data_IF_770922281931
#
_entry.id   IF_770922281931
#
_cell.length_a   1.000
_cell.length_b   1.000
_cell.length_c   1.000
_cell.angle_alpha   90.00
_cell.angle_beta   90.00
_cell.angle_gamma   90.00
#
_symmetry.space_group_name_H-M   'P 1'
#
loop_
_entity.id
_entity.type
_entity.pdbx_description
1 polymer ?
#
# COMPACT_ATOMS: atom_id res chain seq x y z
N UNK A 1 10.60 -10.03 8.12
CA UNK A 1 9.80 -10.47 6.80
C UNK A 1 10.48 -9.66 5.69
N UNK A 2 10.23 -9.80 4.97
CA UNK A 2 10.80 -9.16 3.44
C UNK A 2 9.54 -9.00 2.70
N UNK A 3 9.19 -7.73 2.61
CA UNK A 3 8.53 -7.52 1.23
C UNK A 3 8.38 -8.06 -0.04
N UNK A 4 7.79 -8.95 -0.77
CA UNK A 4 7.66 -9.03 -1.99
C UNK A 4 7.44 -7.57 -2.98
N UNK A 5 8.56 -6.44 -3.19
CA UNK A 5 8.41 -5.79 -3.78
C UNK A 5 9.32 -5.53 -4.73
N UNK A 6 9.84 -5.58 -6.03
CA UNK A 6 10.53 -4.84 -7.17
C UNK A 6 9.70 -4.41 -8.49
N UNK A 7 9.94 -3.70 -9.12
CA UNK A 7 9.73 -2.85 -10.29
C UNK A 7 8.80 -4.35 -10.95
N UNK A 8 9.86 -5.67 -11.15
CA UNK A 8 9.49 -6.65 -11.88
C UNK A 8 8.12 -7.37 -11.23
N UNK A 9 7.81 -7.77 -10.23
CA UNK A 9 7.00 -8.02 -9.22
C UNK A 9 5.50 -6.65 -9.45
N UNK A 10 5.93 -5.82 -9.44
CA UNK A 10 4.38 -4.64 -9.94
C UNK A 10 3.87 -4.52 -11.20
N UNK A 11 4.57 -4.99 -11.97
CA UNK A 11 4.60 -5.30 -13.55
C UNK A 11 3.52 -6.37 -13.92
N UNK A 12 3.91 -7.68 -13.33
CA UNK A 12 3.58 -8.83 -12.90
C UNK A 12 1.68 -8.53 -13.00
N UNK A 13 1.58 -7.73 -11.05
CA UNK A 13 0.66 -7.92 -10.71
C UNK A 13 0.06 -7.00 -11.82
N UNK A 14 -0.15 -6.05 -12.57
CA UNK A 14 -0.69 -5.17 -13.32
C UNK A 14 -1.18 -6.16 -14.51
N UNK A 15 -0.94 -7.23 -14.61
CA UNK A 15 -1.81 -8.39 -15.88
C UNK A 15 -1.64 -9.38 -15.23
N UNK A 16 -2.14 -9.66 -13.96
CA UNK A 16 -2.44 -11.09 -13.54
C UNK A 16 -3.98 -10.55 -13.09
N UNK A 17 -4.68 -12.08 -13.27
CA UNK A 17 -6.66 -12.04 -12.72
C UNK A 17 -6.13 -12.43 -11.53
N UNK A 18 -7.15 -11.57 -10.90
CA UNK A 18 -8.03 -12.17 -9.24
C UNK A 18 -7.11 -13.66 -9.14
N UNK A 19 -7.23 -14.37 -9.41
CA UNK A 19 -6.64 -15.71 -9.35
C UNK A 19 -5.65 -16.12 -9.25
N UNK A 20 -5.10 -15.33 -10.59
CA UNK A 20 -3.21 -15.26 -10.51
C UNK A 20 -2.40 -15.11 -9.04
N UNK A 21 -3.57 -13.69 -8.51
CA UNK A 21 -2.92 -12.88 -7.90
C UNK A 21 -3.02 -13.29 -6.01
N UNK A 22 -4.09 -14.28 -6.16
CA UNK A 22 -4.16 -15.32 -4.85
C UNK A 22 -2.92 -16.65 -4.92
N UNK A 23 -2.89 -17.12 -6.20
CA UNK A 23 -1.89 -18.38 -5.97
C UNK A 23 -0.70 -18.20 -6.03
N UNK A 24 -0.06 -16.68 -6.24
CA UNK A 24 1.12 -16.15 -6.23
C UNK A 24 1.23 -15.57 -4.80
N UNK A 25 0.12 -14.91 -4.01
CA UNK A 25 0.35 -14.00 -2.55
C UNK A 25 0.55 -15.69 -1.62
N UNK A 26 -0.21 -16.77 -1.94
CA UNK A 26 -0.44 -18.03 -1.11
C UNK A 26 1.46 -18.37 -1.84
N UNK A 27 1.66 -18.15 -2.30
CA UNK A 27 3.04 -18.37 -2.72
C UNK A 27 4.00 -17.97 -1.68
N UNK A 28 4.22 -16.49 -1.89
CA UNK A 28 5.04 -15.61 -1.20
C UNK A 28 4.96 -16.05 0.32
N UNK A 29 3.76 -16.25 0.90
CA UNK A 29 3.00 -16.71 2.30
C UNK A 29 3.83 -17.64 2.75
N UNK A 30 3.91 -19.09 1.84
CA UNK A 30 4.50 -20.50 1.82
C UNK A 30 6.26 -20.06 1.53
N UNK A 31 6.65 -18.94 1.44
CA UNK A 31 8.10 -18.84 1.32
C UNK A 31 8.53 -17.56 2.42
N UNK A 32 7.47 -17.02 3.31
CA UNK A 32 7.72 -16.53 4.63
C UNK A 32 8.07 -14.84 4.59
N UNK A 33 7.43 -14.62 3.37
CA UNK A 33 6.90 -13.92 2.73
C UNK A 33 5.81 -12.50 2.69
N UNK A 34 5.94 -11.26 2.87
CA UNK A 34 4.55 -10.64 3.48
C UNK A 34 4.92 -9.88 1.87
N UNK A 35 3.05 -9.96 1.90
CA UNK A 35 2.39 -9.23 0.59
C UNK A 35 1.47 -8.16 0.44
N UNK A 36 2.83 -7.30 -0.64
CA UNK A 36 1.86 -5.82 -0.55
C UNK A 36 1.16 -5.88 -1.96
N UNK A 37 -0.38 -5.73 -2.36
CA UNK A 37 -0.77 -5.51 -3.32
C UNK A 37 -0.85 -4.22 -3.57
N UNK A 38 -0.26 -3.53 -4.77
CA UNK A 38 -0.42 -2.17 -5.31
C UNK A 38 -1.47 -2.09 -6.03
N UNK A 39 -2.60 -0.59 -5.91
CA UNK A 39 -3.59 -0.54 -6.73
C UNK A 39 -2.94 1.24 -6.94
N UNK A 40 -4.09 1.03 -8.19
CA UNK A 40 -3.87 2.72 -8.93
C UNK A 40 -5.18 3.11 -8.52
N UNK A 41 -6.15 2.00 -8.62
CA UNK A 41 -7.90 2.54 -9.13
C UNK A 41 -8.24 1.70 -8.79
N UNK A 42 -9.78 1.86 -8.37
CA UNK A 42 -10.98 1.03 -7.68
C UNK A 42 -11.40 -0.26 -7.97
N UNK A 43 -11.29 -0.44 -9.27
CA UNK A 43 -11.77 -1.35 -10.18
C UNK A 43 -10.15 -2.26 -9.74
N UNK A 44 -8.63 -2.23 -9.62
CA UNK A 44 -7.97 -3.51 -9.12
C UNK A 44 -8.27 -3.53 -7.56
N UNK A 45 -9.61 -3.14 -7.09
CA UNK A 45 -9.58 -4.00 -5.83
C UNK A 45 -10.27 -5.67 -5.48
N UNK A 46 -10.84 -5.67 -6.82
CA UNK A 46 -10.76 -6.98 -7.00
C UNK A 46 -9.84 -8.20 -6.76
N UNK A 47 -8.43 -7.58 -6.71
CA UNK A 47 -7.49 -8.35 -6.49
C UNK A 47 -7.00 -8.68 -4.86
N UNK A 48 -7.59 -8.26 -4.36
CA UNK A 48 -7.61 -8.34 -2.37
C UNK A 48 -7.95 -9.85 -2.40
N UNK A 49 -6.83 -10.29 -1.87
CA UNK A 49 -7.48 -11.40 -1.30
C UNK A 49 -6.49 -11.55 0.15
N UNK A 50 -7.02 -13.09 0.90
CA UNK A 50 -6.61 -13.09 2.34
C UNK A 50 -5.43 -13.52 2.51
N UNK A 51 -4.37 -13.41 1.37
CA UNK A 51 -2.90 -13.30 1.70
C UNK A 51 -2.22 -12.30 1.26
N UNK A 52 -3.04 -11.17 1.29
CA UNK A 52 -2.58 -9.48 1.38
C UNK A 52 -2.62 -8.76 2.85
N UNK A 53 -1.00 -8.93 2.96
CA UNK A 53 -0.35 -8.29 4.20
C UNK A 53 -0.60 -6.88 4.40
N UNK A 54 -0.66 -5.98 3.04
CA UNK A 54 -0.70 -4.81 2.81
C UNK A 54 -1.36 -4.48 1.66
N UNK A 55 -2.10 -3.45 1.92
CA UNK A 55 -2.72 -3.18 0.36
C UNK A 55 -2.57 -1.68 0.47
N UNK A 56 -1.77 -1.53 -0.77
CA UNK A 56 -0.97 0.11 -1.10
C UNK A 56 -1.87 0.85 -2.59
N UNK A 57 -2.15 2.23 -2.23
CA UNK A 57 -2.29 2.99 -3.20
C UNK A 57 -1.03 3.46 -3.63
N UNK A 58 -0.61 3.44 -4.76
CA UNK A 58 0.46 4.50 -5.42
C UNK A 58 -0.43 5.81 -6.03
N UNK A 59 -0.09 6.84 -5.26
CA UNK A 59 0.03 7.89 -5.88
C UNK A 59 0.61 8.72 -7.53
N UNK A 60 1.74 7.39 -7.85
CA UNK A 60 2.08 8.17 -8.93
C UNK A 60 1.48 7.39 -10.09
N UNK A 61 1.05 8.81 -11.42
CA UNK A 61 0.65 7.65 -11.91
C UNK A 61 1.63 7.74 -13.21
N UNK A 62 1.55 6.45 -13.08
CA UNK A 62 2.64 5.65 -14.46
C UNK A 62 2.90 5.96 -16.08
N UNK A 63 1.92 7.03 -16.60
CA UNK A 63 1.54 7.25 -17.55
C UNK A 63 2.71 8.08 -17.60
N UNK A 64 2.04 9.35 -17.09
CA UNK A 64 2.72 10.83 -16.96
C UNK A 64 3.74 11.24 -16.02
N UNK A 65 3.81 10.22 -14.85
CA UNK A 65 4.86 10.54 -13.58
C UNK A 65 4.52 11.23 -12.36
N UNK A 66 3.17 11.70 -13.05
CA UNK A 66 2.51 12.98 -11.89
C UNK A 66 1.94 12.31 -10.62
N UNK A 67 2.41 12.90 -9.64
CA UNK A 67 2.21 11.68 -7.92
C UNK A 67 0.60 13.22 -7.98
N UNK A 68 0.22 12.46 -6.66
CA UNK A 68 -1.03 13.22 -6.51
C UNK A 68 -1.67 12.47 -5.40
N UNK A 69 -1.17 12.74 -3.93
CA UNK A 69 -1.57 12.17 -3.10
C UNK A 69 -3.53 11.89 -2.02
N UNK A 70 -3.64 12.82 -3.24
CA UNK A 70 -5.28 12.72 -3.03
C UNK A 70 -5.55 11.66 -3.75
N UNK A 71 -5.07 10.91 -4.31
CA UNK A 71 -5.66 9.47 -5.07
C UNK A 71 -5.72 8.64 -3.92
N UNK A 72 -4.50 8.60 -2.93
CA UNK A 72 -4.74 7.60 -1.50
C UNK A 72 -6.20 7.99 -0.46
N UNK A 73 -6.51 9.27 -0.42
CA UNK A 73 -7.68 9.53 -0.05
C UNK A 73 -9.11 9.38 -0.71
N UNK A 74 -9.02 9.77 -2.04
CA UNK A 74 -10.17 8.94 -2.80
C UNK A 74 -10.36 7.35 -2.49
N UNK A 75 -9.24 6.73 -2.46
CA UNK A 75 -9.59 5.41 -2.17
C UNK A 75 -9.52 4.57 -1.07
N UNK A 76 -9.51 5.20 -0.26
CA UNK A 76 -9.35 5.02 1.72
C UNK A 76 -10.45 4.42 1.55
N UNK A 77 -12.02 5.29 1.39
CA UNK A 77 -13.10 4.46 2.17
C UNK A 77 -13.24 3.51 1.00
N UNK A 78 -12.77 2.85 0.18
CA UNK A 78 -13.31 1.97 -0.97
C UNK A 78 -12.23 0.92 -0.79
N UNK A 79 -11.16 1.14 0.12
CA UNK A 79 -10.26 -0.01 0.28
C UNK A 79 -11.14 -0.95 1.77
N UNK A 80 -11.24 0.60 2.63
CA UNK A 80 -11.59 -0.28 3.44
C UNK A 80 -13.10 -0.39 3.79
N UNK A 81 -13.44 -0.22 2.57
CA UNK A 81 -14.93 -1.18 2.61
C UNK A 81 -15.22 -2.54 2.11
N UNK A 82 -13.85 -2.97 0.80
CA UNK A 82 -14.07 -4.10 0.51
C UNK A 82 -13.47 -5.02 1.20
N UNK A 83 -12.30 -4.16 2.00
CA UNK A 83 -11.89 -5.26 2.88
C UNK A 83 -12.83 -5.58 4.46
N UNK A 84 -14.05 -4.86 4.77
CA UNK A 84 -14.62 -5.31 5.44
C UNK A 84 -15.51 -5.91 4.89
N UNK A 85 -15.94 -5.95 3.97
CA UNK A 85 -17.14 -6.98 3.27
C UNK A 85 -16.69 -8.54 2.90
N UNK A 86 -15.32 -8.51 2.57
CA UNK A 86 -14.03 -9.69 2.87
C UNK A 86 -13.90 -10.12 3.98
N UNK A 87 -14.37 -9.61 4.90
CA UNK A 87 -13.45 -9.98 6.41
C UNK A 87 -11.90 -9.82 6.59
N UNK A 88 -11.64 -9.03 5.82
CA UNK A 88 -10.28 -9.18 5.63
C UNK A 88 -9.36 -7.76 6.47
N UNK A 89 -7.82 -7.67 6.88
CA UNK A 89 -7.70 -6.68 7.50
C UNK A 89 -6.17 -6.26 7.34
N UNK A 90 -5.84 -5.99 5.98
CA UNK A 90 -4.81 -5.88 5.37
C UNK A 90 -4.29 -4.18 5.89
N UNK A 91 -3.06 -4.05 6.19
CA UNK A 91 -2.61 -2.73 6.36
C UNK A 91 -2.57 -1.71 5.21
N UNK A 92 -3.94 -0.36 5.50
CA UNK A 92 -3.48 0.27 4.25
C UNK A 92 -1.97 0.91 4.26
N UNK A 93 -1.28 1.04 3.28
CA UNK A 93 -0.38 1.88 2.32
C UNK A 93 -0.54 2.88 1.47
N UNK A 94 0.09 4.09 1.79
CA UNK A 94 0.14 5.31 0.77
C UNK A 94 1.58 5.80 0.76
N UNK A 95 1.45 5.19 -1.20
CA UNK A 95 2.91 5.26 -1.73
C UNK A 95 3.02 6.27 -2.49
N UNK A 96 4.22 7.32 -2.24
CA UNK A 96 4.61 7.96 -3.07
C UNK A 96 3.75 9.80 -2.57
N UNK A 97 4.54 10.79 -3.12
CA UNK A 97 3.69 11.76 -3.22
C UNK A 97 3.89 12.59 -1.48
N UNK A 98 4.22 11.87 -0.69
CA UNK A 98 4.33 11.71 0.57
C UNK A 98 5.51 13.02 1.27
N UNK A 99 5.40 14.83 1.66
CA UNK A 99 6.36 14.81 1.56
C UNK A 99 6.46 15.93 3.10
N UNK A 100 5.20 15.71 3.59
CA UNK A 100 5.06 16.32 5.33
C UNK A 100 4.53 15.88 6.34
N UNK A 101 4.69 16.26 7.23
CA UNK A 101 4.19 15.53 8.29
C UNK A 101 2.40 16.15 8.50
N UNK A 102 2.45 17.05 7.93
CA UNK A 102 0.88 17.29 7.71
C UNK A 102 0.12 16.15 6.85
N UNK A 103 0.15 15.62 5.79
CA UNK A 103 0.46 14.92 5.20
C UNK A 103 0.21 13.45 5.86
N UNK A 104 0.98 13.16 6.07
CA UNK A 104 1.09 11.74 6.57
C UNK A 104 -0.37 11.81 7.85
N UNK A 105 -0.16 13.02 9.02
CA UNK A 105 -1.47 12.76 10.45
C UNK A 105 -3.17 12.79 9.00
N UNK A 106 -2.65 13.64 8.09
CA UNK A 106 -4.21 13.32 7.26
C UNK A 106 -4.06 11.71 6.94
N UNK A 107 -3.59 11.36 6.20
CA UNK A 107 -3.48 9.91 5.50
C UNK A 107 -3.72 9.01 7.19
N UNK A 108 -3.38 9.17 7.91
CA UNK A 108 -3.54 8.35 9.06
C UNK A 108 -4.99 8.16 9.14
N UNK A 109 -5.16 9.89 9.67
CA UNK A 109 -6.36 9.58 10.12
C UNK A 109 -7.90 9.13 9.07
N UNK A 110 -7.37 8.63 7.64
CA UNK A 110 -7.75 8.71 6.41
C UNK A 110 -7.79 6.70 6.81
N UNK A 111 -7.24 6.20 7.26
CA UNK A 111 -6.71 4.85 7.92
C UNK A 111 -5.72 4.45 7.45
N UNK A 112 -4.68 4.81 7.15
CA UNK A 112 -3.99 4.58 6.38
C UNK A 112 -2.05 4.57 7.93
N UNK A 113 -2.08 3.18 7.57
CA UNK A 113 -1.11 3.29 8.40
C UNK A 113 0.04 2.82 8.05
N UNK A 114 0.74 2.78 7.10
CA UNK A 114 1.90 2.27 6.40
C UNK A 114 2.36 3.15 5.44
N UNK A 115 3.30 4.11 5.36
CA UNK A 115 3.83 4.77 4.29
C UNK A 115 5.30 4.89 3.53
N UNK A 116 5.36 4.70 2.53
CA UNK A 116 6.45 4.76 1.19
C UNK A 116 6.98 5.89 0.58
N UNK A 117 8.00 6.27 0.93
CA UNK A 117 8.44 7.54 0.88
C UNK A 117 9.56 7.23 -0.02
N UNK A 118 9.43 7.72 -0.85
CA UNK A 118 10.57 7.69 -1.42
C UNK A 118 11.14 6.08 -1.79
N UNK A 119 12.25 5.18 -1.71
CA UNK A 119 12.20 3.93 -1.74
C UNK A 119 12.22 3.24 0.07
N UNK A 120 11.87 4.28 1.03
CA UNK A 120 11.61 3.80 2.00
C UNK A 120 10.50 3.96 2.64
N UNK A 121 10.20 1.81 3.28
CA UNK A 121 8.54 1.93 3.55
C UNK A 121 8.74 2.30 5.54
N UNK A 122 7.99 2.91 5.92
CA UNK A 122 7.59 3.36 7.19
C UNK A 122 6.22 3.02 7.43
N UNK A 123 5.87 2.03 8.49
CA UNK A 123 4.72 1.50 9.30
C UNK A 123 4.66 2.13 10.31
N UNK A 124 3.49 2.47 10.55
CA UNK A 124 3.02 3.44 12.45
C UNK A 124 2.15 3.09 12.72
N UNK A 125 2.05 1.39 13.20
CA UNK A 125 1.14 1.40 14.49
C UNK A 125 2.14 1.04 15.66
N UNK A 126 3.45 2.06 15.47
CA UNK A 126 4.12 2.16 16.57
C UNK A 126 4.10 3.51 16.60
N UNK A 127 4.12 3.83 18.25
CA UNK A 127 3.79 5.63 18.64
C UNK A 127 4.70 6.32 17.90
N UNK A 128 4.58 7.62 17.69
CA UNK A 128 4.92 9.02 17.04
C UNK A 128 6.51 9.04 17.24
N UNK A 129 7.05 8.54 17.93
CA UNK A 129 8.29 8.95 17.74
C UNK A 129 8.91 8.59 16.84
N UNK A 130 8.71 7.01 16.22
CA UNK A 130 9.40 6.42 15.19
C UNK A 130 8.88 7.26 13.90
N UNK A 131 7.77 7.73 13.45
CA UNK A 131 7.00 8.81 12.35
C UNK A 131 8.21 9.69 12.71
N UNK A 132 8.43 10.29 13.41
CA UNK A 132 9.58 11.73 13.71
C UNK A 132 10.70 11.58 13.54
N UNK A 133 11.32 10.66 13.66
CA UNK A 133 12.64 10.08 13.36
C UNK A 133 12.65 9.62 11.83
N UNK A 134 12.10 9.06 11.79
CA UNK A 134 11.68 8.67 10.09
C UNK A 134 11.51 9.83 8.68
N UNK A 135 10.89 11.30 9.35
CA UNK A 135 10.26 12.02 8.40
C UNK A 135 11.94 12.77 8.91
N UNK A 136 12.86 13.10 10.00
CA UNK A 136 13.74 13.81 10.45
C UNK A 136 15.12 13.12 9.67
N UNK A 137 15.02 11.88 9.13
CA UNK A 137 15.97 11.29 8.23
C UNK A 137 15.83 12.20 6.33
N UNK A 138 14.49 12.27 6.15
CA UNK A 138 14.02 12.93 4.97
C UNK A 138 13.97 14.46 4.64
N UNK A 139 14.57 15.42 5.38
CA UNK A 139 14.64 16.03 5.64
C UNK A 139 16.21 16.44 6.27
#
# INVERSE_FOLDING_TARGET
>A
STLMRSSAASDVYKRQTPEQCLMFAELAHTLNMEVLLEIHSKEELDHLNPFVDMLGVNNRNLGTFHTDVENSFRLAKAMQTVARERNLSPLLVSESGISTTTTVSNLREAGFHGFLIGETFMKTDVPGDTLAQFIGRLS
#
